data_IF_281323779177
#
_entry.id   IF_281323779177
#
_cell.length_a   1.000
_cell.length_b   1.000
_cell.length_c   1.000
_cell.angle_alpha   90.00
_cell.angle_beta   90.00
_cell.angle_gamma   90.00
#
_symmetry.space_group_name_H-M   'P 1'
#
loop_
_entity.id
_entity.type
_entity.pdbx_description
1 polymer ?
#
# COMPACT_ATOMS: atom_id res chain seq x y z
N UNK A 1 -18.59 -15.30 11.57
CA UNK A 1 -18.31 -15.48 12.82
C UNK A 1 -16.38 -15.55 12.48
N UNK A 2 -16.20 -14.19 11.79
CA UNK A 2 -15.01 -14.16 11.39
C UNK A 2 -14.58 -12.34 11.84
N UNK A 3 -15.53 -11.67 12.57
CA UNK A 3 -15.38 -10.31 12.57
C UNK A 3 -14.02 -10.14 13.72
N UNK A 4 -14.03 -11.06 14.99
CA UNK A 4 -13.41 -10.44 15.90
C UNK A 4 -11.91 -10.49 15.45
N UNK A 5 -11.11 -11.24 14.50
CA UNK A 5 -9.90 -11.35 14.14
C UNK A 5 -9.39 -10.65 13.38
N UNK A 6 -10.11 -9.87 12.66
CA UNK A 6 -9.48 -9.00 11.82
C UNK A 6 -9.33 -7.22 12.24
N UNK A 7 -10.40 -7.29 13.25
CA UNK A 7 -10.23 -5.95 13.85
C UNK A 7 -8.98 -6.04 15.04
N UNK A 8 -8.72 -7.22 15.63
CA UNK A 8 -7.42 -7.97 16.37
C UNK A 8 -6.13 -8.03 16.18
N UNK A 9 -6.21 -7.97 14.09
CA UNK A 9 -5.32 -7.89 13.51
C UNK A 9 -4.65 -6.60 13.10
N UNK A 10 -6.02 -5.83 12.75
CA UNK A 10 -5.47 -4.04 12.43
C UNK A 10 -4.84 -3.35 13.49
N UNK A 11 -5.45 -3.89 15.12
CA UNK A 11 -4.85 -3.22 16.53
C UNK A 11 -3.51 -3.71 16.65
N UNK A 12 -3.17 -5.16 16.14
CA UNK A 12 -1.86 -5.43 16.13
C UNK A 12 -1.08 -4.84 15.12
N UNK A 13 -1.22 -5.06 14.00
CA UNK A 13 -0.86 -4.43 12.98
C UNK A 13 -0.45 -2.10 13.36
N UNK A 14 -1.40 -1.71 14.02
CA UNK A 14 -1.15 -0.65 14.16
C UNK A 14 -0.04 -0.33 15.35
N UNK A 15 -0.48 -1.13 16.52
CA UNK A 15 0.67 -1.38 17.64
C UNK A 15 2.09 -1.39 17.57
N UNK A 16 2.32 -2.50 16.36
CA UNK A 16 3.24 -2.86 15.65
C UNK A 16 4.02 -1.50 14.61
N UNK A 17 2.78 -0.63 13.78
CA UNK A 17 3.27 0.13 13.51
C UNK A 17 4.42 1.26 14.20
N UNK A 18 2.94 1.93 14.58
CA UNK A 18 3.58 2.99 16.10
C UNK A 18 4.81 2.37 16.63
N UNK A 19 5.30 1.14 17.04
CA UNK A 19 6.50 0.68 17.75
C UNK A 19 7.89 1.14 16.83
N UNK A 20 8.21 2.05 16.74
CA UNK A 20 9.42 2.52 16.05
C UNK A 20 10.71 1.21 16.18
N UNK A 21 11.83 0.71 15.40
CA UNK A 21 12.41 0.11 15.85
C UNK A 21 13.63 0.82 16.75
N UNK A 22 12.81 1.00 17.99
CA UNK A 22 13.77 1.60 18.92
C UNK A 22 15.08 0.83 19.28
N UNK A 23 15.77 -0.86 19.06
CA UNK A 23 16.65 -0.91 19.42
C UNK A 23 17.55 -0.63 18.38
N UNK A 24 17.33 -1.00 16.75
CA UNK A 24 17.82 -0.49 15.55
C UNK A 24 18.40 1.14 16.03
N UNK A 25 17.59 1.89 16.24
CA UNK A 25 18.18 3.11 16.47
C UNK A 25 18.87 3.38 17.57
N UNK A 26 18.92 2.77 19.07
CA UNK A 26 19.80 2.70 20.26
C UNK A 26 21.35 1.91 19.56
N UNK A 27 21.17 0.74 18.72
CA UNK A 27 22.28 0.63 18.31
C UNK A 27 22.96 1.51 17.28
N UNK A 28 22.49 1.97 16.53
CA UNK A 28 22.78 2.91 15.64
C UNK A 28 23.48 4.13 16.43
N UNK A 29 22.70 4.06 17.31
CA UNK A 29 23.53 5.48 17.94
C UNK A 29 24.86 5.51 18.62
N UNK A 30 24.98 4.14 19.19
CA UNK A 30 26.12 3.30 20.45
C UNK A 30 27.10 3.54 19.11
N UNK A 31 27.05 2.96 17.91
CA UNK A 31 27.86 2.84 17.39
C UNK A 31 28.57 3.65 16.45
N UNK A 32 27.54 4.76 16.23
CA UNK A 32 27.56 5.97 15.34
C UNK A 32 28.79 6.63 16.47
N UNK A 33 28.51 7.13 17.54
CA UNK A 33 29.30 7.58 18.90
C UNK A 33 30.55 6.89 18.88
N UNK A 34 31.09 5.27 19.21
CA UNK A 34 31.87 4.54 19.36
C UNK A 34 33.11 4.67 17.58
N UNK A 35 32.45 5.08 16.72
CA UNK A 35 33.16 5.39 15.58
C UNK A 35 33.83 6.77 15.50
N UNK A 36 33.03 7.68 16.10
CA UNK A 36 33.50 9.14 16.20
C UNK A 36 34.19 9.39 17.18
N UNK A 37 34.37 8.09 18.33
CA UNK A 37 35.37 8.20 19.53
C UNK A 37 36.73 7.81 18.99
N UNK A 38 36.36 6.92 18.12
CA UNK A 38 37.85 6.26 17.53
C UNK A 38 38.48 7.03 16.49
N UNK A 39 37.94 7.96 15.85
CA UNK A 39 38.06 8.85 14.94
C UNK A 39 39.25 10.06 15.55
N UNK A 40 38.48 10.57 16.66
CA UNK A 40 38.46 11.50 17.95
C UNK A 40 40.41 10.88 18.60
N UNK A 41 40.58 9.79 18.73
CA UNK A 41 41.77 9.15 19.50
C UNK A 41 42.42 8.65 18.53
N UNK A 42 42.27 8.69 16.93
CA UNK A 42 43.63 8.26 16.03
C UNK A 42 43.53 7.22 15.96
N UNK A 43 42.20 6.06 16.01
CA UNK A 43 42.68 4.87 15.67
C UNK A 43 42.82 4.79 14.04
N UNK A 44 43.52 3.42 13.86
CA UNK A 44 43.75 3.10 12.59
C UNK A 44 42.34 3.08 11.32
N UNK A 45 43.01 3.94 10.67
CA UNK A 45 41.11 4.04 9.80
C UNK A 45 40.44 2.55 9.62
N UNK A 46 41.71 1.64 9.08
CA UNK A 46 41.56 0.26 8.77
C UNK A 46 40.03 -0.83 9.86
N UNK A 47 40.29 -0.42 10.95
CA UNK A 47 39.61 -0.50 12.31
C UNK A 47 38.69 0.00 12.02
N UNK A 48 38.51 1.51 11.97
CA UNK A 48 37.10 2.40 12.10
C UNK A 48 36.11 2.14 11.02
N UNK A 49 36.60 1.45 9.97
CA UNK A 49 35.90 1.53 8.67
C UNK A 49 34.98 -0.40 9.07
N UNK A 50 36.33 -1.00 9.44
CA UNK A 50 36.01 -2.76 9.92
C UNK A 50 34.31 -2.39 11.28
N UNK A 51 34.60 -1.45 11.87
CA UNK A 51 33.73 -1.25 13.44
C UNK A 51 32.15 -0.64 12.58
N UNK A 52 32.79 0.26 11.74
CA UNK A 52 31.34 0.96 11.26
C UNK A 52 30.37 -0.56 10.13
N UNK A 53 31.47 -0.82 9.34
CA UNK A 53 30.85 -1.96 8.74
C UNK A 53 29.78 -3.00 10.03
N UNK A 54 30.52 -3.66 10.37
CA UNK A 54 30.08 -4.33 11.23
C UNK A 54 28.67 -3.66 12.14
N UNK A 55 29.09 -2.49 12.72
CA UNK A 55 27.67 -1.98 12.64
C UNK A 55 26.41 -1.82 11.90
N UNK A 56 26.86 -1.25 10.87
CA UNK A 56 25.63 -0.95 10.05
C UNK A 56 25.33 -2.34 9.76
N UNK A 57 25.96 -3.64 9.51
CA UNK A 57 25.21 -4.98 8.99
C UNK A 57 24.57 -5.31 10.46
N UNK A 58 24.99 -5.02 11.90
CA UNK A 58 24.15 -5.51 12.95
C UNK A 58 22.73 -4.67 12.75
N UNK A 59 22.74 -3.15 12.65
CA UNK A 59 21.44 -2.49 12.79
C UNK A 59 20.61 -3.36 11.51
N UNK A 60 21.17 -3.52 10.35
CA UNK A 60 20.46 -4.08 9.21
C UNK A 60 19.52 -5.93 9.21
N UNK A 61 20.45 -6.37 10.34
CA UNK A 61 20.16 -7.81 10.61
C UNK A 61 19.04 -7.53 11.77
N UNK A 62 19.09 -6.17 12.85
CA UNK A 62 17.97 -6.67 13.78
C UNK A 62 16.80 -5.68 13.08
N UNK A 63 17.15 -5.18 12.74
CA UNK A 63 15.63 -4.60 11.41
C UNK A 63 15.03 -5.35 11.21
N UNK A 64 15.83 -5.99 10.39
CA UNK A 64 14.90 -7.48 9.24
C UNK A 64 14.05 -8.22 10.44
N UNK A 65 14.66 -8.52 11.88
CA UNK A 65 14.52 -9.67 12.43
C UNK A 65 13.16 -8.75 13.10
N UNK A 66 13.19 -7.45 14.11
CA UNK A 66 12.44 -6.84 14.27
C UNK A 66 10.74 -6.79 13.00
N UNK A 67 11.26 -6.57 11.84
CA UNK A 67 10.02 -6.82 10.57
C UNK A 67 9.67 -8.09 11.20
N UNK A 68 10.13 -9.11 10.98
CA UNK A 68 9.51 -10.49 10.77
C UNK A 68 8.87 -10.97 12.12
N UNK A 69 9.85 -10.59 13.27
CA UNK A 69 9.16 -10.81 14.37
C UNK A 69 7.29 -10.17 14.85
N UNK A 70 7.33 -8.99 14.48
CA UNK A 70 6.46 -8.28 14.17
C UNK A 70 5.38 -8.40 13.32
N UNK A 71 5.29 -9.43 12.22
CA UNK A 71 4.58 -9.55 11.04
C UNK A 71 3.56 -10.50 11.67
N UNK A 72 2.07 -9.93 11.45
CA UNK A 72 1.17 -10.77 11.58
C UNK A 72 0.28 -11.60 10.67
N UNK A 73 0.41 -13.00 11.29
CA UNK A 73 -0.23 -14.16 9.85
C UNK A 73 -2.00 -13.91 9.76
N UNK A 74 -1.86 -13.70 8.62
CA UNK A 74 -3.24 -13.61 7.97
C UNK A 74 -3.88 -14.89 7.31
N UNK A 75 -3.91 -16.00 7.46
CA UNK A 75 -4.53 -17.53 6.80
C UNK A 75 -6.01 -17.16 5.85
N UNK A 76 -6.13 -17.27 4.82
CA UNK A 76 -6.94 -17.46 4.19
C UNK A 76 -7.21 -18.54 3.78
N UNK A 77 -8.20 -19.29 4.57
CA UNK A 77 -9.20 -20.48 3.65
C UNK A 77 -10.63 -20.19 3.20
N UNK A 78 -10.61 -19.63 1.79
CA UNK A 78 -11.81 -19.08 0.85
C UNK A 78 -12.48 -20.40 0.24
N UNK A 79 -14.08 -20.33 0.74
CA UNK A 79 -14.83 -21.59 -0.17
C UNK A 79 -14.43 -21.10 -1.54
N UNK A 80 -15.68 -21.65 -1.72
CA UNK A 80 -15.65 -21.80 -3.69
C UNK A 80 -16.19 -20.68 -4.23
N UNK A 81 -16.81 -20.07 -3.29
CA UNK A 81 -17.79 -19.05 -4.25
C UNK A 81 -16.57 -17.26 -3.85
N UNK A 82 -16.22 -17.52 -2.69
CA UNK A 82 -15.25 -16.72 -2.46
C UNK A 82 -13.89 -16.53 -3.15
N UNK A 83 -13.58 -17.58 -3.20
CA UNK A 83 -12.13 -18.12 -4.47
C UNK A 83 -12.36 -17.69 -5.59
N UNK A 84 -13.97 -17.77 -6.54
CA UNK A 84 -14.34 -17.30 -7.49
C UNK A 84 -14.14 -15.52 -7.85
N UNK A 85 -14.81 -15.23 -6.82
CA UNK A 85 -15.15 -13.73 -6.82
C UNK A 85 -14.03 -12.95 -6.84
N UNK A 86 -12.92 -13.67 -5.82
CA UNK A 86 -11.33 -13.05 -5.44
C UNK A 86 -10.54 -13.20 -6.49
N UNK A 87 -10.45 -14.61 -7.38
CA UNK A 87 -9.81 -15.15 -8.70
C UNK A 87 -10.47 -13.44 -9.72
N UNK A 88 -11.30 -13.10 -10.01
CA UNK A 88 -12.03 -12.33 -10.93
C UNK A 88 -10.88 -10.68 -10.95
N UNK A 89 -11.24 -10.50 -9.34
CA UNK A 89 -10.54 -9.17 -9.23
C UNK A 89 -9.24 -9.27 -9.44
N UNK A 90 -8.18 -10.53 -9.12
CA UNK A 90 -7.05 -10.70 -9.45
C UNK A 90 -6.93 -10.20 -11.07
N UNK A 91 -7.34 -10.98 -11.57
CA UNK A 91 -7.79 -11.05 -13.09
C UNK A 91 -7.82 -9.47 -13.63
N UNK A 92 -9.05 -8.78 -13.25
CA UNK A 92 -9.15 -7.73 -13.57
C UNK A 92 -8.14 -6.80 -12.98
N UNK A 93 -7.79 -7.02 -11.89
CA UNK A 93 -6.49 -6.08 -11.65
C UNK A 93 -5.33 -6.29 -12.51
N UNK A 94 -4.78 -7.33 -13.10
CA UNK A 94 -4.14 -7.88 -13.95
C UNK A 94 -4.23 -7.32 -15.55
N UNK A 95 -5.54 -7.46 -15.63
CA UNK A 95 -5.85 -6.71 -17.07
C UNK A 95 -5.72 -4.73 -16.72
N UNK A 96 -6.19 -4.86 -15.44
CA UNK A 96 -6.02 -3.13 -16.00
C UNK A 96 -4.22 -2.65 -15.57
N UNK A 97 -3.79 -3.49 -15.35
CA UNK A 97 -1.72 -3.72 -15.37
C UNK A 97 -1.74 -3.67 -16.94
N UNK A 98 -1.76 -4.58 -17.65
CA UNK A 98 -1.83 -4.77 -18.80
C UNK A 98 -2.29 -3.25 -20.10
N UNK A 99 -3.42 -2.89 -19.57
CA UNK A 99 -4.34 -1.91 -20.99
C UNK A 99 -3.71 -0.35 -20.67
N UNK A 100 -2.24 -0.20 -19.95
CA UNK A 100 -1.60 1.25 -20.02
C UNK A 100 -1.68 2.02 -18.70
N UNK A 101 -1.38 3.00 -19.22
CA UNK A 101 -1.14 3.83 -17.87
C UNK A 101 -1.92 3.95 -17.04
N UNK A 102 -1.97 4.22 -15.58
CA UNK A 102 -2.87 4.60 -14.77
C UNK A 102 -2.29 5.33 -13.61
N UNK A 103 -2.84 6.42 -13.91
CA UNK A 103 -2.48 7.68 -13.08
C UNK A 103 -3.89 8.13 -11.89
N UNK A 104 -2.79 8.10 -10.85
CA UNK A 104 -3.66 8.63 -9.43
C UNK A 104 -3.92 10.48 -9.77
N UNK A 105 -5.19 10.30 -9.72
CA UNK A 105 -5.48 11.58 -9.16
C UNK A 105 -5.30 12.26 -7.73
N UNK A 106 -4.14 13.29 -7.61
CA UNK A 106 -4.69 13.71 -6.29
C UNK A 106 -5.69 15.05 -6.12
N UNK A 107 -6.40 15.17 -4.51
CA UNK A 107 -7.50 15.91 -4.26
C UNK A 107 -7.28 17.19 -4.81
N UNK A 108 -8.05 17.92 -4.84
CA UNK A 108 -7.96 19.75 -6.51
C UNK A 108 -7.98 20.22 -4.67
N UNK A 109 -6.47 21.15 -4.55
CA UNK A 109 -6.28 22.08 -3.39
C UNK A 109 -7.33 23.31 -3.74
N UNK A 110 -7.70 24.11 -2.47
CA UNK A 110 -8.47 25.14 -2.44
C UNK A 110 -7.92 26.18 -3.43
N UNK A 111 -6.84 26.37 -3.83
CA UNK A 111 -6.60 27.30 -4.66
C UNK A 111 -6.40 26.91 -6.48
N UNK A 112 -7.11 26.63 -6.43
CA UNK A 112 -7.15 25.99 -8.28
C UNK A 112 -6.43 25.08 -8.47
N UNK A 113 -4.90 24.80 -7.89
CA UNK A 113 -3.64 23.94 -7.98
C UNK A 113 -3.86 23.10 -8.76
N UNK A 114 -3.37 22.38 -10.01
CA UNK A 114 -3.34 21.22 -10.75
C UNK A 114 -3.45 19.99 -9.74
N UNK A 115 -4.42 19.11 -10.21
CA UNK A 115 -4.06 17.75 -9.50
C UNK A 115 -2.85 17.59 -9.61
N UNK A 116 -1.91 16.58 -8.46
CA UNK A 116 -0.76 16.33 -8.59
C UNK A 116 -1.26 15.10 -9.22
N UNK A 117 -0.57 14.67 -10.32
CA UNK A 117 -0.50 13.61 -10.80
C UNK A 117 0.31 12.71 -10.65
N UNK A 118 0.49 11.19 -10.71
CA UNK A 118 1.37 10.10 -10.29
C UNK A 118 1.08 8.97 -11.23
N UNK A 119 2.01 8.41 -11.91
CA UNK A 119 1.63 6.80 -12.62
C UNK A 119 1.87 6.30 -11.40
N UNK A 120 1.13 5.27 -11.72
CA UNK A 120 1.37 3.84 -10.42
C UNK A 120 0.37 2.93 -11.47
N UNK A 121 1.57 1.74 -11.08
CA UNK A 121 1.61 0.60 -11.19
C UNK A 121 0.89 -0.74 -10.73
N UNK A 122 -0.73 -1.14 -10.84
CA UNK A 122 -0.59 -2.24 -10.27
C UNK A 122 0.27 -3.47 -10.30
N UNK A 123 0.33 -3.93 -8.49
CA UNK A 123 1.23 -4.97 -8.25
C UNK A 123 0.93 -5.60 -7.12
N UNK A 124 1.01 -7.01 -7.32
CA UNK A 124 0.62 -8.07 -6.36
C UNK A 124 2.03 -8.50 -5.57
N UNK A 125 1.18 -8.10 -4.33
CA UNK A 125 1.88 -7.45 -2.66
C UNK A 125 1.74 -7.88 -1.89
N UNK A 126 2.37 -8.60 -0.65
CA UNK A 126 1.70 -8.20 0.01
C UNK A 126 2.18 -6.67 0.99
N UNK A 127 0.77 -6.09 2.11
CA UNK A 127 1.61 -5.28 2.98
C UNK A 127 2.51 -5.10 4.17
N UNK A 128 3.31 -4.50 4.40
CA UNK A 128 4.46 -4.57 5.23
C UNK A 128 3.81 -5.09 6.89
N UNK A 129 4.89 -5.66 6.91
CA UNK A 129 4.47 -7.02 8.41
C UNK A 129 2.70 -7.59 8.45
N UNK A 130 2.48 -7.67 7.42
CA UNK A 130 1.42 -8.77 7.15
C UNK A 130 2.45 -10.49 6.28
N UNK A 131 1.68 -11.43 6.87
CA UNK A 131 1.74 -12.88 6.17
C UNK A 131 1.02 -13.27 6.17
N UNK A 132 0.83 -13.67 4.56
CA UNK A 132 -0.46 -14.57 4.34
C UNK A 132 0.18 -15.71 2.85
N UNK A 133 -0.74 -16.51 3.20
CA UNK A 133 -0.82 -17.20 2.14
C UNK A 133 -1.08 -16.93 0.85
N UNK A 134 -1.68 -15.56 0.76
CA UNK A 134 -2.33 -14.97 -0.43
C UNK A 134 -1.50 -14.20 -1.01
N UNK A 135 -1.18 -13.57 -2.05
CA UNK A 135 -0.76 -12.64 -2.63
C UNK A 135 -2.06 -11.51 -3.43
N UNK A 136 -1.79 -10.36 -2.26
CA UNK A 136 -3.02 -9.44 -2.97
C UNK A 136 -2.96 -8.53 -3.86
N UNK A 137 -3.50 -8.01 -4.80
CA UNK A 137 -3.66 -6.50 -6.08
C UNK A 137 -3.20 -5.39 -4.60
N UNK A 138 -2.31 -4.80 -5.06
CA UNK A 138 -2.20 -3.61 -4.48
C UNK A 138 -1.70 -2.67 -5.44
N UNK A 139 -2.50 -1.24 -5.12
CA UNK A 139 -2.65 -0.26 -5.69
C UNK A 139 -2.27 1.34 -4.85
N UNK A 140 -1.33 2.24 -5.60
CA UNK A 140 -0.94 3.14 -4.69
C UNK A 140 -2.02 4.48 -5.05
N UNK A 141 -2.01 4.85 -4.38
CA UNK A 141 -3.02 6.36 -4.37
C UNK A 141 -2.30 7.52 -3.28
N UNK A 142 -1.33 8.10 -3.81
CA UNK A 142 -0.37 9.03 -3.29
C UNK A 142 0.24 8.81 -2.10
N UNK A 143 -0.36 8.71 -1.07
CA UNK A 143 0.74 8.40 0.23
C UNK A 143 0.08 7.16 0.71
N UNK A 144 -0.89 6.68 0.42
CA UNK A 144 -1.93 5.44 0.81
C UNK A 144 -1.57 4.58 -0.29
N UNK A 145 -1.28 3.12 0.31
CA UNK A 145 -1.14 2.43 -0.72
C UNK A 145 -2.32 0.81 0.02
N UNK A 146 -3.20 0.59 -1.21
CA UNK A 146 -4.43 -0.23 -0.99
C UNK A 146 -4.03 -1.74 -1.26
N UNK A 147 -4.37 -1.98 -0.13
CA UNK A 147 -3.93 -3.78 -0.43
C UNK A 147 -5.22 -4.47 -0.55
N UNK A 148 -6.07 -5.16 -1.75
CA UNK A 148 -7.19 -5.93 -1.71
C UNK A 148 -7.36 -6.78 -1.28
N UNK A 149 -7.43 -7.29 0.24
CA UNK A 149 -7.50 -8.58 0.20
C UNK A 149 -9.22 -9.81 -0.10
N UNK A 150 -9.05 -10.54 -0.07
CA UNK A 150 -11.01 -11.28 0.30
C UNK A 150 -12.14 -10.61 0.64
N UNK A 151 -11.82 -10.13 1.71
CA UNK A 151 -12.66 -9.57 3.11
C UNK A 151 -12.91 -8.04 3.07
N UNK A 152 -11.82 -7.17 2.90
CA UNK A 152 -11.57 -6.48 2.96
C UNK A 152 -10.28 -5.31 2.08
N UNK A 153 -10.36 -4.19 2.30
CA UNK A 153 -8.92 -3.44 1.66
C UNK A 153 -8.48 -3.28 2.95
N UNK A 154 -7.08 -3.55 3.08
CA UNK A 154 -6.41 -3.03 3.79
C UNK A 154 -6.00 -1.65 3.31
N UNK A 155 -5.99 -0.38 3.90
CA UNK A 155 -5.28 1.00 3.70
C UNK A 155 -3.78 1.34 4.45
N UNK A 156 -2.80 1.46 3.69
CA UNK A 156 -1.62 1.85 4.87
C UNK A 156 -1.21 3.63 4.31
N UNK A 157 -1.13 4.05 5.33
CA UNK A 157 -0.52 5.24 4.83
C UNK A 157 0.33 5.22 6.05
N UNK A 158 1.42 6.45 5.72
CA UNK A 158 2.78 6.87 6.48
C UNK A 158 2.54 6.81 8.23
N UNK A 159 1.45 6.58 8.41
CA UNK A 159 1.44 6.64 10.48
C UNK A 159 0.69 5.55 10.50
N UNK A 160 -0.33 4.93 10.08
CA UNK A 160 -1.47 4.38 10.27
C UNK A 160 -1.84 3.17 9.29
N UNK A 161 -2.49 1.74 9.55
CA UNK A 161 -3.27 1.04 8.94
C UNK A 161 -4.29 1.31 9.04
N UNK A 162 -5.41 1.13 8.04
CA UNK A 162 -6.78 0.93 8.37
C UNK A 162 -7.69 -0.56 7.63
N UNK A 163 -8.70 -0.63 7.86
CA UNK A 163 -9.36 -1.54 7.06
C UNK A 163 -10.83 -1.01 6.74
N UNK A 164 -11.09 -1.70 5.11
CA UNK A 164 -12.22 -0.95 5.11
C UNK A 164 -12.99 -2.08 4.51
N UNK A 165 -14.24 -2.56 4.75
CA UNK A 165 -15.26 -4.16 3.84
C UNK A 165 -15.72 -2.76 3.09
N UNK A 166 -15.38 -4.45 2.12
CA UNK A 166 -16.68 -3.59 0.73
C UNK A 166 -17.67 -3.58 0.45
N UNK A 167 -18.21 -3.58 1.44
CA UNK A 167 -19.97 -3.05 1.37
C UNK A 167 -20.26 -1.95 2.12
N UNK A 168 -18.80 -1.01 2.66
CA UNK A 168 -18.98 0.34 2.94
C UNK A 168 -17.74 0.97 1.89
N UNK A 169 -17.49 0.22 0.95
CA UNK A 169 -16.60 1.09 -0.73
C UNK A 169 -17.68 1.22 -1.22
N UNK A 170 -17.79 2.53 -1.67
CA UNK A 170 -18.41 2.99 -3.13
C UNK A 170 -17.48 3.28 -4.18
N UNK A 171 -17.69 2.01 -5.29
CA UNK A 171 -16.85 1.85 -6.45
C UNK A 171 -17.69 2.99 -7.70
N UNK A 172 -16.96 3.17 -8.41
CA UNK A 172 -17.16 3.64 -9.66
C UNK A 172 -16.34 3.43 -10.98
N UNK A 173 -16.59 2.93 -12.10
CA UNK A 173 -15.19 2.73 -13.30
C UNK A 173 -16.07 2.42 -14.10
N UNK A 174 -15.39 3.29 -15.05
CA UNK A 174 -16.26 3.57 -16.34
C UNK A 174 -16.09 4.66 -17.71
N UNK A 175 -16.26 5.08 -18.26
CA UNK A 175 -15.44 6.36 -19.37
C UNK A 175 -15.57 7.49 -18.62
N UNK A 176 -14.46 8.19 -18.38
CA UNK A 176 -14.37 9.46 -18.05
C UNK A 176 -15.43 10.52 -18.43
N UNK A 177 -16.07 10.60 -19.28
CA UNK A 177 -17.15 11.41 -20.40
C UNK A 177 -18.28 11.39 -18.94
N UNK A 178 -18.33 10.40 -18.00
CA UNK A 178 -19.65 10.30 -17.39
C UNK A 178 -19.63 11.05 -16.38
N UNK A 179 -18.20 11.60 -16.16
CA UNK A 179 -18.28 12.30 -14.87
C UNK A 179 -17.64 13.42 -14.85
N UNK A 180 -18.44 14.79 -14.57
CA UNK A 180 -18.71 15.90 -14.86
C UNK A 180 -17.12 16.32 -14.03
N UNK A 181 -17.15 15.99 -12.65
CA UNK A 181 -16.10 16.21 -11.71
C UNK A 181 -14.54 16.04 -11.94
N UNK A 182 -14.51 15.30 -13.18
CA UNK A 182 -13.07 15.27 -13.54
C UNK A 182 -12.49 15.50 -14.42
N UNK A 183 -13.17 16.75 -15.08
CA UNK A 183 -12.81 17.87 -15.60
C UNK A 183 -12.02 17.75 -16.86
N UNK A 184 -12.68 17.55 -18.01
CA UNK A 184 -11.74 17.29 -19.32
C UNK A 184 -10.43 17.92 -19.82
N UNK A 185 -10.16 18.84 -19.42
CA UNK A 185 -8.83 19.92 -19.12
C UNK A 185 -7.53 19.18 -19.08
N UNK A 186 -6.63 18.83 -20.00
CA UNK A 186 -5.24 18.47 -19.88
C UNK A 186 -5.41 17.27 -20.88
N UNK A 187 -3.92 17.44 -20.84
CA UNK A 187 -3.30 16.01 -22.18
C UNK A 187 -3.66 14.68 -21.80
N UNK A 188 -4.69 14.60 -21.79
CA UNK A 188 -5.41 13.11 -21.15
C UNK A 188 -5.59 12.42 -22.43
N UNK A 189 -5.16 12.93 -24.08
CA UNK A 189 -5.52 11.83 -24.95
C UNK A 189 -5.64 10.13 -25.10
N UNK A 190 -5.14 9.76 -23.98
CA UNK A 190 -4.76 8.34 -23.85
C UNK A 190 -5.62 8.03 -22.69
N UNK A 191 -6.44 8.17 -21.32
CA UNK A 191 -6.53 7.83 -20.93
C UNK A 191 -8.42 8.05 -20.57
N UNK A 192 -9.25 7.24 -21.52
CA UNK A 192 -10.94 7.46 -21.43
C UNK A 192 -10.82 6.95 -20.22
N UNK A 193 -10.56 5.82 -19.13
CA UNK A 193 -11.14 5.31 -18.47
C UNK A 193 -10.95 5.68 -16.99
N UNK A 194 -11.74 5.53 -15.79
CA UNK A 194 -11.54 6.08 -14.58
C UNK A 194 -12.03 5.05 -13.60
N UNK A 195 -11.33 5.23 -12.60
CA UNK A 195 -11.88 4.18 -11.28
C UNK A 195 -11.80 4.87 -10.27
N UNK A 196 -12.92 5.23 -9.49
CA UNK A 196 -13.04 5.89 -8.11
C UNK A 196 -13.64 5.10 -7.07
N UNK A 197 -12.68 5.29 -5.52
CA UNK A 197 -12.62 4.67 -4.82
C UNK A 197 -13.20 5.59 -3.74
N UNK A 198 -14.57 5.28 -2.74
CA UNK A 198 -14.83 5.78 -1.69
C UNK A 198 -15.33 5.04 -0.82
N UNK A 199 -14.63 5.88 0.72
CA UNK A 199 -14.99 5.18 1.70
C UNK A 199 -15.62 6.36 3.06
N UNK A 200 -16.64 5.82 3.42
CA UNK A 200 -16.88 6.54 4.74
C UNK A 200 -15.95 6.87 6.07
N UNK A 201 -14.96 5.81 5.76
CA UNK A 201 -13.73 5.74 6.57
C UNK A 201 -12.73 6.74 6.22
N UNK A 202 -13.21 7.36 5.01
CA UNK A 202 -11.89 8.54 4.38
C UNK A 202 -11.55 8.29 3.60
N UNK A 203 -11.43 7.05 2.87
CA UNK A 203 -10.69 6.84 1.33
C UNK A 203 -11.68 7.52 0.40
N UNK A 204 -10.42 8.34 -0.48
CA UNK A 204 -10.95 9.00 -1.54
C UNK A 204 -9.75 9.09 -2.61
N UNK A 205 -10.27 7.95 -3.41
CA UNK A 205 -8.76 7.90 -4.41
C UNK A 205 -9.61 7.75 -5.67
N UNK A 206 -9.05 8.39 -6.63
CA UNK A 206 -8.96 9.06 -8.03
C UNK A 206 -8.50 8.14 -9.27
N UNK A 207 -8.57 7.22 -9.75
CA UNK A 207 -7.92 7.03 -11.14
C UNK A 207 -8.31 7.48 -12.60
N UNK A 208 -7.09 7.48 -13.03
CA UNK A 208 -7.47 7.86 -14.66
C UNK A 208 -6.55 6.48 -15.44
N UNK A 209 -7.65 5.35 -16.40
CA UNK A 209 -6.80 4.43 -16.56
C UNK A 209 -6.86 4.47 -18.65
N UNK A 210 -5.68 4.17 -19.18
CA UNK A 210 -5.94 3.98 -20.22
C UNK A 210 -7.83 3.40 -21.05
N UNK A 211 -7.76 2.22 -20.32
CA UNK A 211 -8.82 1.40 -20.99
C UNK A 211 -10.33 1.23 -19.98
N UNK A 212 -11.29 1.96 -20.94
CA UNK A 212 -12.32 2.03 -20.03
C UNK A 212 -12.76 0.67 -19.68
N UNK A 213 -12.92 -0.58 -20.47
CA UNK A 213 -13.37 -1.59 -20.06
C UNK A 213 -12.67 -2.44 -18.79
N UNK A 214 -11.09 -2.55 -18.78
CA UNK A 214 -10.37 -2.97 -17.38
C UNK A 214 -10.53 -1.92 -16.44
N UNK A 215 -11.19 -0.99 -16.56
CA UNK A 215 -11.43 0.11 -14.67
C UNK A 215 -12.97 -0.27 -14.45
N UNK A 216 -13.81 -0.71 -15.79
CA UNK A 216 -15.29 -1.29 -14.88
C UNK A 216 -15.03 -2.45 -14.69
N UNK A 217 -14.20 -3.80 -15.65
CA UNK A 217 -14.14 -4.92 -14.78
C UNK A 217 -13.48 -4.73 -13.73
N UNK A 218 -12.39 -3.87 -12.96
CA UNK A 218 -11.96 -4.08 -11.44
C UNK A 218 -13.45 -3.21 -10.52
N UNK A 219 -14.24 -2.18 -10.93
CA UNK A 219 -15.10 -1.96 -10.32
C UNK A 219 -16.25 -3.07 -10.18
N UNK A 220 -17.00 -3.57 -10.93
CA UNK A 220 -17.87 -4.70 -11.02
C UNK A 220 -16.83 -5.85 -10.21
N UNK A 221 -16.12 -6.18 -10.37
CA UNK A 221 -14.98 -7.17 -9.40
C UNK A 221 -14.97 -7.02 -7.78
N UNK A 222 -14.72 -5.83 -7.65
CA UNK A 222 -14.47 -4.80 -6.11
C UNK A 222 -16.28 -5.01 -5.63
N UNK A 223 -17.57 -4.87 -6.54
CA UNK A 223 -18.66 -4.59 -6.23
C UNK A 223 -19.18 -6.26 -5.68
N UNK A 224 -18.99 -7.00 -6.30
CA UNK A 224 -19.19 -8.76 -6.36
C UNK A 224 -18.37 -9.24 -5.16
N UNK A 225 -17.71 -8.38 -4.46
CA UNK A 225 -16.77 -8.53 -2.90
C UNK A 225 -17.89 -7.67 -1.86
N UNK A 226 -18.50 -7.22 -2.49
CA UNK A 226 -19.82 -6.15 -0.91
C UNK A 226 -20.92 -7.43 -0.82
#
# INVERSE_FOLDING_TARGET
MLDTSADAVLRALNRAYMRRPVLAMVLAAVFGLAVIEGLAFGAPAGATLLFGSLAVLAVVVVSRREIEYYSEAVEYVLDDHATVAYRSLVTAFSRLKTSGPIWHLGRRTTDGQRRHRRLVVPVLALPPRVRSNIRVPALRAGRQTLYFFPDRILVYDTQMAWGIEYRDLKVKGGDVREVTEIGAGGDWAECNGFLALMSRSGLSALFRCADVKAAAEVASALEGLA
#
